data_IF_301218206057
#
_entry.id   IF_301218206057
#
_cell.length_a   1.000
_cell.length_b   1.000
_cell.length_c   1.000
_cell.angle_alpha   90.00
_cell.angle_beta   90.00
_cell.angle_gamma   90.00
#
_symmetry.space_group_name_H-M   'P 1'
#
loop_
_entity.id
_entity.type
_entity.pdbx_description
1 polymer ?
#
# COMPACT_ATOMS: atom_id res chain seq x y z
N UNK A 1 -1.38 -10.02 51.85
CA UNK A 1 -1.72 -10.64 51.07
C UNK A 1 -1.74 -10.21 49.60
N UNK A 2 -0.29 -10.25 49.05
CA UNK A 2 -0.11 -9.41 48.10
C UNK A 2 -0.20 -10.36 46.87
N UNK A 3 -1.06 -10.24 45.65
CA UNK A 3 -1.35 -11.22 44.50
C UNK A 3 -0.16 -10.53 43.19
N UNK A 4 0.97 -10.86 42.27
CA UNK A 4 1.79 -10.09 42.01
C UNK A 4 0.77 -11.21 40.63
N UNK A 5 -0.18 -9.97 39.86
CA UNK A 5 -0.02 -10.87 38.39
C UNK A 5 0.83 -10.56 37.55
N UNK A 6 1.95 -11.38 37.27
CA UNK A 6 2.84 -11.98 36.58
C UNK A 6 1.90 -12.49 34.92
N UNK A 7 1.44 -11.72 34.02
CA UNK A 7 1.44 -12.19 33.16
C UNK A 7 2.72 -12.50 32.27
N UNK A 8 3.21 -13.71 32.37
CA UNK A 8 3.98 -13.99 31.27
C UNK A 8 3.59 -13.48 30.05
N UNK A 9 4.19 -12.20 29.40
CA UNK A 9 4.07 -12.56 27.63
C UNK A 9 5.08 -13.00 27.03
N UNK A 10 4.60 -13.90 26.34
CA UNK A 10 5.20 -15.20 25.97
C UNK A 10 5.97 -14.07 24.29
N UNK A 11 6.80 -13.81 24.34
CA UNK A 11 7.71 -12.84 23.52
C UNK A 11 7.55 -13.77 21.92
N UNK A 12 6.57 -13.53 21.41
CA UNK A 12 6.18 -13.50 20.03
C UNK A 12 7.16 -14.23 18.84
N UNK A 13 7.72 -15.09 18.80
CA UNK A 13 9.00 -14.86 18.46
C UNK A 13 8.91 -14.76 16.46
N UNK A 14 9.20 -13.60 15.96
CA UNK A 14 9.22 -13.31 14.43
C UNK A 14 9.90 -14.43 13.51
N UNK A 15 8.65 -15.01 12.71
CA UNK A 15 8.78 -16.05 11.99
C UNK A 15 9.95 -15.80 10.97
N UNK A 16 10.08 -16.95 10.79
CA UNK A 16 11.91 -17.12 10.09
C UNK A 16 11.80 -16.32 8.98
N UNK A 17 10.59 -16.87 8.06
CA UNK A 17 10.75 -15.41 6.46
C UNK A 17 10.82 -13.71 6.95
N UNK A 18 10.16 -13.76 7.83
CA UNK A 18 9.96 -12.10 7.94
C UNK A 18 11.57 -11.45 9.08
N UNK A 19 12.29 -12.68 9.63
CA UNK A 19 13.17 -12.30 10.28
C UNK A 19 14.49 -12.03 9.10
N UNK A 20 14.29 -13.43 8.10
CA UNK A 20 15.37 -13.35 6.73
C UNK A 20 15.15 -12.06 6.37
N UNK A 21 13.91 -11.64 5.88
CA UNK A 21 13.83 -10.33 4.78
C UNK A 21 14.01 -8.73 5.61
N UNK A 22 14.09 -8.52 6.82
CA UNK A 22 14.73 -8.02 7.65
C UNK A 22 16.04 -7.46 7.62
N UNK A 23 16.51 -8.98 8.08
CA UNK A 23 18.26 -8.47 8.01
C UNK A 23 18.30 -8.44 6.34
N UNK A 24 17.97 -8.54 5.56
CA UNK A 24 18.22 -8.65 4.11
C UNK A 24 18.47 -6.97 4.52
N UNK A 25 16.97 -6.20 4.49
CA UNK A 25 16.80 -4.62 4.28
C UNK A 25 17.87 -4.25 5.06
N UNK A 26 18.39 -4.31 6.32
CA UNK A 26 19.27 -3.85 7.65
C UNK A 26 20.87 -4.01 6.98
N UNK A 27 20.91 -4.97 5.66
CA UNK A 27 21.99 -4.92 5.65
C UNK A 27 22.25 -3.88 4.58
N UNK A 28 21.48 -3.77 3.78
CA UNK A 28 21.56 -2.44 2.35
C UNK A 28 21.73 -1.19 3.02
N UNK A 29 23.05 -0.66 2.38
CA UNK A 29 22.72 0.94 2.52
C UNK A 29 21.99 1.79 1.77
N UNK A 30 20.73 1.91 2.14
CA UNK A 30 19.43 2.55 2.16
C UNK A 30 19.92 4.15 1.50
N UNK A 31 21.26 4.89 1.42
CA UNK A 31 21.22 5.87 0.70
C UNK A 31 21.60 5.47 -0.68
N UNK A 32 22.44 4.34 -1.08
CA UNK A 32 22.73 4.25 -2.23
C UNK A 32 21.36 3.37 -2.56
N UNK A 33 20.32 2.76 -2.18
CA UNK A 33 19.13 2.61 -2.32
C UNK A 33 18.76 3.79 -3.37
N UNK A 34 17.90 4.36 -2.57
CA UNK A 34 17.54 5.99 -2.89
C UNK A 34 18.19 6.70 -4.05
N UNK A 35 19.21 6.17 -4.50
CA UNK A 35 20.37 6.95 -5.47
C UNK A 35 20.13 5.97 -6.56
N UNK A 36 20.39 4.77 -6.74
CA UNK A 36 19.78 3.95 -7.69
C UNK A 36 18.10 4.15 -8.10
N UNK A 37 17.18 4.23 -6.99
CA UNK A 37 15.82 4.28 -7.96
C UNK A 37 15.26 5.49 -8.54
N UNK A 38 16.54 6.84 -8.26
CA UNK A 38 16.26 7.95 -8.78
C UNK A 38 17.15 8.29 -10.18
N UNK A 39 18.31 7.04 -10.68
CA UNK A 39 18.64 7.43 -11.28
C UNK A 39 18.92 6.72 -11.90
N UNK A 40 18.46 5.42 -12.14
CA UNK A 40 19.21 3.59 -13.43
C UNK A 40 17.63 3.21 -13.18
N UNK A 41 16.68 3.13 -12.13
CA UNK A 41 15.77 1.81 -11.89
C UNK A 41 14.56 2.61 -11.18
N UNK A 42 14.03 3.66 -11.77
CA UNK A 42 12.86 4.18 -11.71
C UNK A 42 11.11 3.17 -12.13
N UNK A 43 11.69 2.45 -12.71
CA UNK A 43 10.66 1.19 -13.79
C UNK A 43 11.19 -0.20 -13.20
N UNK A 44 11.94 -0.40 -12.63
CA UNK A 44 12.91 -2.03 -11.58
C UNK A 44 12.61 -1.85 -10.10
N UNK A 45 13.15 -0.88 -9.31
CA UNK A 45 13.83 -0.98 -8.05
C UNK A 45 15.15 -1.66 -7.57
N UNK A 46 14.80 -1.88 -6.41
CA UNK A 46 16.17 -2.34 -5.65
C UNK A 46 15.80 -3.75 -5.22
N UNK A 47 16.86 -4.71 -5.49
CA UNK A 47 16.66 -6.11 -5.39
C UNK A 47 17.07 -5.88 -4.04
N UNK A 48 15.73 -6.73 -2.96
CA UNK A 48 16.20 -7.05 -1.78
C UNK A 48 16.88 -8.44 -1.59
N UNK A 49 16.47 -9.34 -1.70
CA UNK A 49 16.82 -11.31 -1.36
C UNK A 49 15.57 -11.87 -2.53
N UNK A 50 15.73 -13.18 -2.58
CA UNK A 50 15.29 -13.96 -3.20
C UNK A 50 14.35 -14.18 -2.16
N UNK A 51 12.58 -14.50 -2.82
CA UNK A 51 11.63 -15.02 -1.65
C UNK A 51 10.21 -15.81 -2.67
N UNK A 52 9.67 -16.69 -2.19
CA UNK A 52 8.40 -17.17 -2.55
C UNK A 52 7.45 -16.16 -2.01
N UNK A 53 6.22 -16.37 -2.99
CA UNK A 53 5.16 -15.86 -2.94
C UNK A 53 4.39 -15.68 -1.17
N UNK A 54 4.90 -16.92 -0.77
CA UNK A 54 4.00 -17.52 0.65
C UNK A 54 5.35 -16.26 1.38
N UNK A 55 6.55 -16.24 1.57
CA UNK A 55 7.67 -15.47 2.49
C UNK A 55 7.14 -14.23 2.48
N UNK A 56 6.74 -14.11 1.29
CA UNK A 56 6.24 -12.35 0.80
C UNK A 56 4.38 -12.22 2.02
N UNK A 57 4.01 -12.87 1.14
CA UNK A 57 2.68 -12.71 2.34
C UNK A 57 2.68 -13.15 3.59
N UNK A 58 3.41 -13.78 4.21
CA UNK A 58 3.91 -13.71 5.68
C UNK A 58 4.78 -12.28 6.27
N UNK A 59 5.58 -12.19 5.60
CA UNK A 59 6.11 -10.17 5.50
C UNK A 59 5.31 -9.37 5.48
N UNK A 60 4.19 -9.46 4.56
CA UNK A 60 3.52 -8.44 4.76
C UNK A 60 2.03 -8.26 6.09
N UNK A 61 1.74 -9.72 6.60
CA UNK A 61 0.91 -9.75 7.25
C UNK A 61 2.09 -9.49 8.69
N UNK A 62 3.06 -8.99 8.63
CA UNK A 62 3.75 -9.20 10.02
C UNK A 62 3.47 -7.74 10.58
N UNK A 63 3.15 -7.40 11.95
CA UNK A 63 3.78 -6.29 12.08
C UNK A 63 4.91 -5.65 13.06
N UNK A 64 5.93 -6.78 12.30
CA UNK A 64 7.73 -6.80 12.63
C UNK A 64 8.42 -6.53 11.11
N UNK A 65 7.31 -5.31 10.40
CA UNK A 65 8.28 -4.96 9.32
C UNK A 65 9.06 -3.87 9.14
N UNK A 66 10.56 -4.05 8.97
CA UNK A 66 11.79 -3.38 8.72
C UNK A 66 11.53 -2.27 7.53
N UNK A 67 10.82 -2.66 6.62
CA UNK A 67 10.15 -1.23 6.15
C UNK A 67 9.07 -1.95 5.74
N UNK A 68 7.99 -0.98 5.09
CA UNK A 68 6.95 -1.14 5.16
C UNK A 68 6.95 -2.20 3.74
N UNK A 69 5.02 -2.54 3.91
CA UNK A 69 5.63 -3.11 2.35
C UNK A 69 4.92 -2.78 1.34
N UNK A 70 4.43 -1.28 1.61
CA UNK A 70 4.25 -0.10 0.03
C UNK A 70 5.06 0.33 -0.22
N UNK A 71 6.04 -0.04 0.32
CA UNK A 71 7.61 0.43 -0.37
C UNK A 71 8.11 -0.87 -1.09
N UNK A 72 7.65 -1.22 -1.37
CA UNK A 72 8.25 -2.84 -1.75
C UNK A 72 6.85 -3.73 -2.62
N UNK A 73 7.69 -4.37 -3.69
CA UNK A 73 7.29 -5.43 -4.65
C UNK A 73 7.74 -6.92 -4.79
N UNK A 74 7.12 -7.41 -4.58
CA UNK A 74 7.65 -9.20 -4.80
C UNK A 74 6.95 -8.92 -6.57
N UNK A 75 8.06 -9.53 -7.09
CA UNK A 75 8.22 -10.20 -8.51
C UNK A 75 8.97 -11.36 -8.79
N UNK A 76 8.68 -12.03 -9.84
CA UNK A 76 9.41 -13.43 -10.30
C UNK A 76 9.76 -13.76 -8.94
N UNK A 77 10.27 -14.23 -8.23
CA UNK A 77 10.48 -15.13 -7.19
C UNK A 77 11.66 -14.05 -6.18
N UNK A 78 11.44 -12.98 -6.46
CA UNK A 78 12.14 -11.80 -5.25
C UNK A 78 11.43 -10.89 -5.22
N UNK A 79 12.19 -9.90 -3.99
CA UNK A 79 11.29 -9.11 -3.08
C UNK A 79 11.99 -7.84 -3.83
N UNK A 80 11.88 -6.06 -4.12
CA UNK A 80 12.11 -4.99 -4.46
C UNK A 80 11.69 -3.85 -3.35
N UNK A 81 13.12 -3.39 -3.33
CA UNK A 81 12.34 -1.57 -2.86
C UNK A 81 11.95 -0.80 -3.91
N UNK A 82 10.77 -0.49 -4.31
CA UNK A 82 9.95 0.45 -5.23
C UNK A 82 10.14 1.88 -4.67
N UNK A 83 10.10 2.28 -3.98
CA UNK A 83 9.90 4.08 -3.33
C UNK A 83 10.82 3.76 -1.74
N UNK A 84 11.48 4.18 -1.36
CA UNK A 84 11.63 4.42 -0.15
C UNK A 84 10.86 5.62 0.88
N UNK A 85 10.72 5.34 2.01
CA UNK A 85 9.58 6.68 2.74
C UNK A 85 10.24 7.99 2.48
N UNK A 86 9.90 9.05 1.88
CA UNK A 86 9.93 10.51 1.98
C UNK A 86 8.86 11.36 2.32
N UNK A 87 9.30 12.59 2.68
CA UNK A 87 8.66 13.92 2.94
C UNK A 87 7.71 13.83 1.74
N UNK A 88 8.15 14.07 0.17
CA UNK A 88 7.15 14.53 -0.88
C UNK A 88 6.25 13.61 -1.24
N UNK A 89 6.49 12.00 -0.95
CA UNK A 89 5.60 11.01 -1.11
C UNK A 89 4.29 11.26 0.48
N UNK A 90 4.67 11.49 1.26
CA UNK A 90 3.51 12.21 2.69
C UNK A 90 3.10 13.04 2.48
N UNK A 91 3.56 14.03 1.96
CA UNK A 91 3.12 15.22 1.73
C UNK A 91 2.32 15.05 0.61
N UNK A 92 2.01 14.35 -0.47
CA UNK A 92 1.55 14.14 -1.61
C UNK A 92 0.21 13.13 -1.23
N UNK A 93 0.40 12.15 -0.40
CA UNK A 93 -0.68 11.70 -0.23
C UNK A 93 -1.54 12.18 1.11
N UNK A 94 -1.19 13.18 2.11
CA UNK A 94 -1.35 14.22 2.72
C UNK A 94 -2.59 15.28 1.95
N UNK A 95 -2.19 15.69 0.89
CA UNK A 95 -2.47 16.86 -0.32
C UNK A 95 -4.03 16.43 -0.63
N UNK A 96 -3.36 15.07 -1.21
CA UNK A 96 -4.83 14.27 -2.01
C UNK A 96 -5.86 14.16 -1.32
N UNK A 97 -5.50 13.46 0.15
CA UNK A 97 -6.56 13.90 0.97
C UNK A 97 -7.35 14.83 1.53
N UNK A 98 -6.88 15.82 1.52
CA UNK A 98 -7.41 17.29 1.86
C UNK A 98 -8.35 17.53 0.42
N UNK A 99 -7.73 17.38 -0.85
CA UNK A 99 -8.51 17.59 -1.82
C UNK A 99 -9.45 16.76 -2.17
N UNK A 100 -9.91 15.29 -1.81
CA UNK A 100 -10.28 14.63 -2.18
C UNK A 100 -11.58 14.74 -1.42
N UNK A 101 -11.37 15.29 0.16
CA UNK A 101 -12.32 15.38 1.14
C UNK A 101 -13.24 17.02 0.89
N UNK A 102 -11.84 18.04 0.68
CA UNK A 102 -13.03 19.40 -0.34
C UNK A 102 -13.86 19.04 -1.07
N UNK A 103 -13.47 18.40 -2.21
CA UNK A 103 -14.35 18.29 -3.63
C UNK A 103 -15.35 17.27 -3.10
N UNK A 104 -15.47 16.24 -2.16
CA UNK A 104 -16.51 15.82 -1.89
C UNK A 104 -17.46 16.69 -0.77
N UNK A 105 -16.80 18.12 -0.50
CA UNK A 105 -17.78 18.73 0.10
C UNK A 105 -18.36 18.70 1.01
N UNK A 106 -18.13 16.79 1.95
CA UNK A 106 -18.94 16.38 3.18
C UNK A 106 -17.78 15.55 3.89
N UNK A 107 -16.77 15.47 3.34
CA UNK A 107 -15.47 15.26 4.39
C UNK A 107 -15.62 13.84 4.90
N UNK A 108 -15.66 13.41 5.56
CA UNK A 108 -16.09 11.82 6.20
C UNK A 108 -17.59 11.01 6.23
N UNK A 109 -18.47 12.22 5.75
CA UNK A 109 -20.05 11.73 5.74
C UNK A 109 -20.06 11.11 4.41
N UNK A 110 -19.72 11.05 2.98
CA UNK A 110 -19.69 10.36 1.46
C UNK A 110 -18.61 9.37 1.63
N UNK A 111 -17.27 9.81 1.62
CA UNK A 111 -15.91 8.99 1.72
C UNK A 111 -15.03 9.53 3.01
N UNK A 112 -14.85 7.83 3.32
CA UNK A 112 -14.17 8.00 4.42
C UNK A 112 -12.82 7.60 4.12
N UNK A 113 -11.25 8.24 4.36
CA UNK A 113 -10.54 7.73 4.37
C UNK A 113 -10.00 6.51 5.07
N UNK A 114 -9.10 5.48 4.58
CA UNK A 114 -8.64 4.42 5.09
C UNK A 114 -7.26 3.79 5.27
N UNK A 115 -6.36 5.10 4.58
CA UNK A 115 -4.90 5.02 4.71
C UNK A 115 -4.40 3.86 3.84
N UNK A 116 -3.54 3.55 4.38
CA UNK A 116 -2.62 2.22 3.44
C UNK A 116 -3.46 0.99 3.91
N UNK A 117 -4.37 0.76 4.76
CA UNK A 117 -4.98 -0.26 5.35
C UNK A 117 -5.28 -1.65 3.79
N UNK A 118 -4.53 -2.74 4.42
CA UNK A 118 -4.57 -3.77 3.23
C UNK A 118 -6.18 -4.32 3.69
N UNK A 119 -6.30 -5.44 2.46
CA UNK A 119 -7.78 -6.04 2.57
C UNK A 119 -7.28 -7.20 2.62
N UNK A 120 -8.11 -7.60 3.82
CA UNK A 120 -8.11 -9.07 4.16
C UNK A 120 -8.31 -10.35 2.88
N UNK A 121 -9.41 -10.02 2.64
CA UNK A 121 -9.93 -10.82 1.57
C UNK A 121 -9.34 -10.81 0.25
N UNK A 122 -8.06 -10.04 0.01
CA UNK A 122 -7.44 -10.78 -0.75
C UNK A 122 -5.80 -10.59 -0.66
N UNK A 123 -4.76 -11.06 -1.46
CA UNK A 123 -3.79 -10.79 -0.89
C UNK A 123 -3.11 -9.71 -0.05
N UNK A 124 -2.48 -9.44 0.68
CA UNK A 124 -2.23 -8.37 1.63
C UNK A 124 -1.14 -7.49 0.67
N UNK A 125 -1.94 -6.52 -0.10
CA UNK A 125 -1.33 -5.65 -1.00
C UNK A 125 -1.95 -4.33 0.26
N UNK A 126 -1.11 -3.21 0.15
CA UNK A 126 -1.21 -1.78 1.12
C UNK A 126 -0.93 -0.74 -0.40
N UNK A 127 -2.25 -0.08 -0.23
CA UNK A 127 -2.22 1.35 -0.65
C UNK A 127 -1.44 2.08 -0.56
N UNK A 128 -0.82 3.34 -1.08
CA UNK A 128 -0.69 4.40 -0.35
C UNK A 128 -1.67 5.46 0.18
N UNK A 129 -2.65 5.60 -0.15
CA UNK A 129 -3.89 5.86 0.77
C UNK A 129 -5.39 5.09 0.03
N UNK A 130 -6.54 4.94 0.56
CA UNK A 130 -7.80 4.88 0.38
C UNK A 130 -8.72 5.29 0.98
N UNK A 131 -9.81 4.86 0.30
CA UNK A 131 -11.07 5.73 0.30
C UNK A 131 -12.44 5.13 0.27
N UNK A 132 -13.74 4.50 0.80
CA UNK A 132 -14.60 3.99 0.95
C UNK A 132 -16.12 4.85 1.22
N UNK A 133 -17.22 4.17 0.92
CA UNK A 133 -18.41 4.97 1.24
C UNK A 133 -19.08 4.92 2.89
N UNK A 134 -19.20 5.87 2.94
CA UNK A 134 -20.06 5.96 4.56
C UNK A 134 -20.84 4.56 5.03
N UNK A 135 -21.02 3.86 5.50
CA UNK A 135 -22.19 2.79 6.01
C UNK A 135 -23.97 3.70 5.42
N UNK A 136 -23.55 5.13 5.62
CA UNK A 136 -25.35 5.34 6.06
C UNK A 136 -25.38 6.62 5.67
N UNK A 137 -24.72 6.66 3.87
CA UNK A 137 -25.22 6.93 2.83
C UNK A 137 -26.11 6.52 1.70
N UNK A 138 -26.24 5.20 1.86
CA UNK A 138 -27.06 4.31 0.60
C UNK A 138 -26.33 3.30 0.33
N UNK A 139 -24.98 3.34 0.23
CA UNK A 139 -23.68 2.69 -0.55
C UNK A 139 -24.47 0.91 -0.37
N UNK A 140 -24.34 0.17 -1.22
CA UNK A 140 -24.48 -1.11 -1.27
C UNK A 140 -23.21 -1.94 -1.25
N UNK A 141 -22.94 -2.22 0.13
CA UNK A 141 -21.31 -3.10 -0.15
C UNK A 141 -22.04 -4.54 -0.49
N UNK A 142 -20.96 -5.15 -1.00
CA UNK A 142 -20.30 -6.50 -1.57
C UNK A 142 -20.43 -7.14 -0.88
N UNK A 143 -21.40 -8.47 -0.90
CA UNK A 143 -22.04 -9.13 -0.13
C UNK A 143 -20.66 -10.15 0.47
N UNK A 144 -19.49 -10.38 -0.20
CA UNK A 144 -18.25 -11.01 0.22
C UNK A 144 -17.24 -9.87 0.84
N UNK A 145 -17.90 -8.74 1.12
CA UNK A 145 -16.49 -7.92 2.17
C UNK A 145 -17.68 -7.60 3.51
N UNK A 146 -16.67 -6.95 4.22
CA UNK A 146 -16.95 -6.01 5.28
C UNK A 146 -16.56 -5.05 5.10
N UNK A 147 -17.60 -4.16 6.00
CA UNK A 147 -17.81 -2.80 5.31
C UNK A 147 -16.56 -1.89 5.71
N UNK A 148 -15.25 -2.54 6.58
CA UNK A 148 -13.51 -1.64 6.63
C UNK A 148 -13.01 -2.60 5.90
N UNK A 149 -13.42 -2.91 5.10
CA UNK A 149 -12.71 -3.32 3.61
C UNK A 149 -13.16 -2.82 2.17
N UNK A 150 -14.13 -2.52 2.30
CA UNK A 150 -14.89 -1.76 0.96
C UNK A 150 -14.94 -0.62 0.64
N UNK A 151 -13.76 -0.51 0.31
CA UNK A 151 -12.50 0.86 -0.22
C UNK A 151 -12.75 0.75 -2.07
N UNK A 152 -13.47 1.88 -2.33
CA UNK A 152 -13.61 1.85 -3.58
C UNK A 152 -12.76 2.74 -4.71
N UNK A 153 -12.22 3.55 -3.54
CA UNK A 153 -10.83 4.29 -4.58
C UNK A 153 -9.38 3.80 -3.70
N UNK A 154 -9.16 3.62 -4.82
CA UNK A 154 -7.47 3.11 -4.52
C UNK A 154 -6.48 4.32 -4.72
N UNK A 155 -5.57 4.85 -4.70
CA UNK A 155 -4.52 5.33 -4.62
C UNK A 155 -3.13 5.27 -4.81
N UNK A 156 -2.15 5.17 -5.63
CA UNK A 156 -0.95 5.17 -5.33
C UNK A 156 0.01 6.48 -6.34
N UNK A 157 0.83 6.68 -5.22
CA UNK A 157 1.71 7.69 -5.47
C UNK A 157 3.29 7.24 -5.82
N UNK A 158 3.92 7.51 -6.91
CA UNK A 158 4.97 7.46 -7.38
C UNK A 158 5.82 8.26 -7.18
N UNK A 159 7.25 8.92 -6.47
CA UNK A 159 7.69 9.91 -6.82
C UNK A 159 9.25 9.60 -6.75
N UNK A 160 9.82 8.05 -7.04
CA UNK A 160 10.90 7.54 -7.44
C UNK A 160 10.62 5.75 -8.28
N UNK A 161 8.87 5.85 -8.41
CA UNK A 161 8.49 4.89 -8.95
C UNK A 161 7.99 5.42 -10.13
N UNK A 162 8.06 4.96 -11.71
CA UNK A 162 7.33 4.96 -12.48
C UNK A 162 6.23 4.64 -13.07
N UNK A 163 5.50 4.41 -14.22
CA UNK A 163 4.55 3.74 -14.31
C UNK A 163 4.33 1.92 -14.66
N UNK A 164 5.57 1.80 -14.91
CA UNK A 164 6.04 0.76 -15.51
C UNK A 164 6.23 -0.39 -13.44
N UNK A 165 6.06 0.67 -12.62
CA UNK A 165 5.74 -0.21 -10.88
C UNK A 165 4.16 0.54 -10.55
N UNK A 166 3.60 1.36 -10.71
CA UNK A 166 2.61 1.90 -10.98
C UNK A 166 1.37 1.18 -11.32
N UNK A 167 1.24 0.54 -12.58
CA UNK A 167 0.67 0.13 -13.21
C UNK A 167 0.19 -1.22 -13.10
N UNK A 168 0.80 -2.27 -12.52
CA UNK A 168 0.80 -3.62 -12.30
C UNK A 168 0.01 -3.33 -11.03
N UNK A 169 0.18 -2.61 -9.81
CA UNK A 169 -0.88 -2.66 -9.06
C UNK A 169 -1.81 -1.98 -9.23
N UNK A 170 -2.07 -1.03 -10.13
CA UNK A 170 -3.71 -0.50 -10.15
C UNK A 170 -4.77 -1.79 -10.89
N UNK A 171 -3.41 -2.63 -11.94
CA UNK A 171 -4.01 -3.95 -12.23
C UNK A 171 -4.79 -4.86 -11.35
N UNK A 172 -3.68 -4.67 -10.84
CA UNK A 172 -4.47 -5.85 -9.73
C UNK A 172 -5.27 -5.34 -8.37
N UNK A 173 -5.25 -3.73 -8.21
CA UNK A 173 -6.45 -3.18 -8.11
C UNK A 173 -8.10 -3.16 -8.44
N UNK A 174 -7.72 -3.09 -9.88
CA UNK A 174 -8.67 -2.85 -10.60
C UNK A 174 -9.45 -4.64 -10.50
N UNK A 175 -8.87 -5.88 -10.20
CA UNK A 175 -9.62 -7.32 -9.75
C UNK A 175 -10.70 -7.05 -8.66
N UNK A 176 -10.38 -6.05 -7.61
CA UNK A 176 -10.78 -6.05 -6.52
C UNK A 176 -11.92 -5.80 -6.31
N UNK A 177 -13.11 -6.53 -6.05
CA UNK A 177 -14.76 -6.04 -6.00
C UNK A 177 -15.07 -5.00 -4.74
N UNK A 178 -15.77 -4.29 -5.80
CA UNK A 178 -15.83 -2.52 -4.96
C UNK A 178 -15.06 -1.61 -5.55
N UNK A 179 -13.47 -2.00 -5.68
CA UNK A 179 -12.74 -0.89 -6.38
C UNK A 179 -13.63 -0.30 -7.67
N UNK A 180 -14.27 1.12 -7.61
CA UNK A 180 -14.74 2.14 -8.40
C UNK A 180 -13.40 2.64 -9.36
N UNK A 181 -12.75 3.15 -8.70
CA UNK A 181 -11.51 4.16 -9.20
C UNK A 181 -10.05 3.81 -8.52
N UNK A 182 -8.99 3.76 -9.62
CA UNK A 182 -7.87 3.67 -9.02
C UNK A 182 -7.10 5.66 -9.66
N UNK A 183 -6.45 5.60 -8.74
CA UNK A 183 -5.59 6.81 -9.30
C UNK A 183 -4.39 6.80 -8.96
N UNK A 184 -3.43 7.07 -9.95
CA UNK A 184 -2.28 6.93 -9.61
C UNK A 184 -1.55 8.06 -10.34
N UNK A 185 -0.99 8.52 -8.96
CA UNK A 185 0.09 9.98 -8.88
C UNK A 185 1.54 9.30 -9.58
N UNK A 186 1.76 10.25 -10.48
CA UNK A 186 3.59 10.07 -10.67
C UNK A 186 3.96 11.25 -10.46
N UNK A 187 5.20 11.39 -9.33
CA UNK A 187 5.40 12.71 -9.84
C UNK A 187 7.14 12.67 -10.28
N UNK A 188 7.42 13.43 -11.34
CA UNK A 188 8.72 13.28 -11.79
C UNK A 188 9.92 13.80 -11.01
N UNK A 189 10.76 13.21 -11.20
CA UNK A 189 12.46 14.17 -10.45
C UNK A 189 12.66 16.07 -10.28
N UNK A 190 11.76 16.45 -11.55
CA UNK A 190 11.63 18.12 -11.51
C UNK A 190 9.88 17.95 -10.86
N UNK A 191 9.80 17.24 -10.55
CA UNK A 191 8.50 17.65 -9.45
C UNK A 191 6.81 18.26 -10.46
N UNK A 192 6.83 17.73 -11.85
CA UNK A 192 5.93 17.63 -12.47
C UNK A 192 4.86 16.36 -12.27
N UNK A 193 3.83 16.69 -11.93
CA UNK A 193 2.81 15.59 -11.78
C UNK A 193 2.16 14.91 -13.04
N UNK A 194 1.85 13.99 -13.39
CA UNK A 194 0.72 13.29 -13.98
C UNK A 194 0.16 12.06 -13.40
N UNK A 195 -1.27 12.06 -13.91
CA UNK A 195 -2.61 11.39 -12.63
C UNK A 195 -2.92 10.79 -13.81
N UNK A 196 -3.48 10.09 -13.73
CA UNK A 196 -4.15 8.81 -14.84
C UNK A 196 -5.11 7.81 -13.50
N UNK A 197 -6.38 8.31 -14.08
CA UNK A 197 -7.89 7.75 -13.59
C UNK A 197 -7.72 6.66 -13.61
N UNK A 198 -7.91 5.52 -13.48
CA UNK A 198 -8.49 4.16 -13.60
C UNK A 198 -9.79 3.88 -14.06
N UNK A 199 -10.89 3.62 -14.53
CA UNK A 199 -12.28 3.37 -14.21
C UNK A 199 -12.07 1.51 -14.10
N UNK A 200 -12.54 0.67 -12.72
CA UNK A 200 -12.44 -0.43 -12.73
C UNK A 200 -13.63 -0.69 -13.32
N UNK A 201 -13.58 -1.90 -14.33
CA UNK A 201 -14.34 -2.27 -15.77
C UNK A 201 -15.36 -3.02 -14.68
N UNK A 202 -15.44 -3.29 -13.27
CA UNK A 202 -16.37 -4.00 -12.84
C UNK A 202 -17.49 -3.59 -11.86
N UNK A 203 -18.49 -2.57 -12.49
CA UNK A 203 -19.43 -1.55 -12.15
C UNK A 203 -20.27 -1.50 -13.25
N UNK A 204 -20.83 -2.83 -13.74
CA UNK A 204 -21.99 -3.21 -14.67
C UNK A 204 -22.76 -4.47 -14.04
N UNK A 205 -24.04 -4.00 -13.08
CA UNK A 205 -25.35 -5.14 -13.13
C UNK A 205 -25.53 -5.05 -11.88
N UNK A 206 -26.61 -4.59 -11.54
CA UNK A 206 -27.09 -4.71 -10.30
C UNK A 206 -28.35 -3.62 -10.28
#
# INVERSE_FOLDING_TARGET
MSVAYGVEVEATEIPAPVRRINNALRSMNLTHVQTALFTTHLDAGVKVCNATKSDWNRFVNSEYQELMSRSMMWRDGAIYIVELPGGTHEHMNRNVVVAIMAASGTSNVHLKPYGATFVDALEHIEPDESFGPAPNIGAVCPANLAWNEFHTLKIEVGVSRGWALLDPKAIHWATFPGVAYILCIRISPHFRVRAEAVPSLGVVGG
#
